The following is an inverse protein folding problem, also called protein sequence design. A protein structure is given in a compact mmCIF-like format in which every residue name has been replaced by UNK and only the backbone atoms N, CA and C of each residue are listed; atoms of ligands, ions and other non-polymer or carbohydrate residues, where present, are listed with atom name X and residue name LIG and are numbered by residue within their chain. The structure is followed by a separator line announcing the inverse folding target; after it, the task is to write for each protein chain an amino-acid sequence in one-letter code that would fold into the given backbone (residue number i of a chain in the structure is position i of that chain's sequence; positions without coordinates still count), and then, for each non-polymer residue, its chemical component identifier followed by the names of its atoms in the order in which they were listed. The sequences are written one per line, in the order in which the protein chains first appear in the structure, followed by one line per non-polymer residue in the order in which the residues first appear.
data_IF_864807943457
#
_entry.id   IF_864807943457
#
_cell.length_a   1.000
_cell.length_b   1.000
_cell.length_c   1.000
_cell.angle_alpha   90.00
_cell.angle_beta   90.00
_cell.angle_gamma   90.00
#
_symmetry.space_group_name_H-M   'P 1'
#
loop_
_entity.id
_entity.type
_entity.pdbx_description
1 polymer ?
#
# COMPACT_ATOMS: atom_id res chain seq x y z
N UNK A 1 -5.72 -4.71 -32.88
CA UNK A 1 -5.83 -6.08 -33.01
C UNK A 1 -7.43 -6.11 -33.24
N UNK A 2 -7.82 -6.59 -35.07
CA UNK A 2 -9.17 -7.14 -35.14
C UNK A 2 -10.06 -8.01 -33.87
N UNK A 3 -10.22 -7.93 -33.88
CA UNK A 3 -11.27 -8.95 -32.37
C UNK A 3 -12.24 -9.49 -33.99
N UNK A 4 -11.81 -11.21 -33.95
CA UNK A 4 -12.55 -11.83 -34.52
C UNK A 4 -13.79 -12.67 -33.62
N UNK A 5 -15.02 -12.05 -34.05
CA UNK A 5 -16.43 -12.32 -34.05
C UNK A 5 -17.32 -13.40 -34.81
N UNK A 6 -17.76 -14.39 -34.20
CA UNK A 6 -18.63 -15.10 -35.09
C UNK A 6 -19.36 -16.18 -34.63
N UNK A 7 -20.76 -16.08 -35.10
CA UNK A 7 -22.10 -16.80 -34.53
C UNK A 7 -22.39 -17.88 -35.59
N UNK A 8 -22.54 -19.16 -35.24
CA UNK A 8 -22.53 -20.72 -36.14
C UNK A 8 -23.91 -21.12 -35.49
N UNK A 9 -24.61 -21.79 -36.07
CA UNK A 9 -25.42 -22.64 -36.03
C UNK A 9 -25.09 -24.19 -36.29
N UNK A 10 -25.97 -24.98 -35.44
CA UNK A 10 -25.57 -26.62 -36.15
C UNK A 10 -26.58 -27.36 -35.02
N UNK A 11 -26.81 -28.35 -36.06
CA UNK A 11 -28.05 -29.25 -34.71
C UNK A 11 -26.99 -30.31 -34.16
N UNK A 12 -27.89 -30.57 -32.67
CA UNK A 12 -27.23 -31.69 -32.21
C UNK A 12 -27.57 -32.94 -32.27
N UNK A 13 -26.99 -33.69 -33.44
CA UNK A 13 -27.47 -35.07 -33.94
C UNK A 13 -27.40 -36.15 -32.97
N UNK A 14 -26.73 -36.34 -31.87
CA UNK A 14 -26.79 -37.07 -30.90
C UNK A 14 -27.43 -36.85 -29.64
N UNK A 15 -28.75 -35.81 -30.04
CA UNK A 15 -29.69 -35.50 -28.73
C UNK A 15 -31.51 -35.41 -29.51
N UNK A 16 -30.98 -36.69 -30.12
CA UNK A 16 -32.75 -36.99 -31.45
C UNK A 16 -33.82 -37.05 -30.49
N UNK A 17 -35.18 -36.15 -30.40
CA UNK A 17 -36.04 -36.67 -29.44
C UNK A 17 -37.01 -37.25 -29.84
N UNK A 18 -38.20 -38.49 -29.36
CA UNK A 18 -38.87 -38.73 -29.90
C UNK A 18 -39.87 -38.88 -30.99
N UNK A 19 -39.47 -37.39 -31.17
CA UNK A 19 -40.46 -36.64 -32.18
C UNK A 19 -39.77 -36.05 -34.18
N UNK A 20 -38.47 -37.38 -33.06
CA UNK A 20 -37.61 -37.01 -35.02
C UNK A 20 -36.95 -35.77 -34.67
N UNK A 21 -37.17 -34.93 -34.00
CA UNK A 21 -36.35 -33.50 -34.13
C UNK A 21 -35.36 -33.49 -33.02
N UNK A 22 -34.05 -32.62 -33.46
CA UNK A 22 -32.81 -32.26 -32.66
C UNK A 22 -33.27 -30.98 -32.51
N UNK A 23 -32.27 -30.54 -31.74
CA UNK A 23 -31.68 -29.12 -31.00
C UNK A 23 -31.17 -28.27 -31.95
N UNK A 24 -31.06 -26.90 -32.25
CA UNK A 24 -30.56 -26.61 -33.04
C UNK A 24 -29.50 -25.72 -31.96
N UNK A 25 -28.27 -25.74 -31.75
CA UNK A 25 -26.84 -24.96 -30.89
C UNK A 25 -26.71 -23.72 -31.92
N UNK A 26 -26.44 -22.80 -31.02
CA UNK A 26 -25.76 -21.75 -31.37
C UNK A 26 -24.39 -21.81 -30.33
N UNK A 27 -23.42 -21.26 -31.43
CA UNK A 27 -21.97 -21.26 -31.10
C UNK A 27 -21.26 -19.73 -31.33
N UNK A 28 -21.15 -18.93 -30.51
CA UNK A 28 -20.09 -18.01 -30.19
C UNK A 28 -18.53 -18.34 -30.36
N UNK A 29 -18.27 -17.52 -31.20
CA UNK A 29 -16.98 -17.26 -30.93
C UNK A 29 -15.95 -15.84 -30.96
N UNK A 30 -15.46 -15.71 -29.58
CA UNK A 30 -14.57 -14.46 -29.59
C UNK A 30 -13.06 -14.51 -29.43
N UNK A 31 -12.19 -14.13 -30.38
CA UNK A 31 -10.83 -14.46 -30.46
C UNK A 31 -10.44 -15.96 -29.72
N UNK A 32 -11.21 -16.85 -30.95
CA UNK A 32 -10.84 -18.40 -30.93
C UNK A 32 -11.10 -19.10 -29.55
N UNK A 33 -11.70 -18.23 -28.58
CA UNK A 33 -12.66 -18.55 -27.21
C UNK A 33 -14.08 -19.24 -27.87
N UNK A 34 -14.89 -20.35 -27.46
CA UNK A 34 -16.15 -20.87 -27.92
C UNK A 34 -16.88 -20.87 -26.64
N UNK A 35 -17.85 -20.37 -26.84
CA UNK A 35 -19.55 -21.03 -26.03
C UNK A 35 -20.77 -21.22 -26.79
N UNK A 36 -21.40 -22.16 -26.06
CA UNK A 36 -22.56 -22.74 -26.90
C UNK A 36 -24.07 -22.11 -26.01
N UNK A 37 -25.04 -22.08 -27.12
CA UNK A 37 -26.15 -22.11 -26.08
C UNK A 37 -27.13 -22.26 -27.02
N UNK A 38 -28.27 -23.43 -26.21
CA UNK A 38 -29.20 -23.62 -26.93
C UNK A 38 -30.61 -22.64 -27.39
N UNK A 39 -30.91 -22.58 -28.91
CA UNK A 39 -31.80 -21.87 -29.53
C UNK A 39 -33.09 -22.23 -28.90
N UNK A 40 -33.56 -22.92 -28.73
CA UNK A 40 -35.00 -23.12 -28.24
C UNK A 40 -35.61 -23.77 -29.34
N UNK A 41 -34.90 -23.90 -30.95
CA UNK A 41 -35.32 -24.28 -32.08
C UNK A 41 -34.63 -25.92 -32.52
N UNK A 42 -35.91 -26.44 -32.76
CA UNK A 42 -35.84 -27.99 -32.96
C UNK A 42 -35.45 -28.45 -34.84
N UNK A 43 -35.21 -29.27 -35.49
CA UNK A 43 -35.42 -29.30 -36.71
C UNK A 43 -35.15 -31.17 -36.61
N UNK A 44 -35.36 -31.31 -37.93
CA UNK A 44 -35.35 -32.94 -38.20
C UNK A 44 -33.77 -33.13 -38.72
N UNK A 45 -32.74 -34.15 -38.56
CA UNK A 45 -31.86 -33.72 -39.16
C UNK A 45 -31.05 -33.64 -40.05
N UNK A 46 -31.89 -34.45 -41.17
CA UNK A 46 -32.29 -34.20 -42.34
C UNK A 46 -32.16 -32.96 -43.08
N UNK A 47 -33.58 -31.95 -42.68
CA UNK A 47 -33.63 -31.32 -43.10
C UNK A 47 -32.63 -30.16 -42.57
N UNK A 48 -31.03 -30.14 -42.52
CA UNK A 48 -30.57 -29.08 -42.14
C UNK A 48 -29.33 -29.24 -42.72
N UNK A 49 -28.72 -27.73 -43.71
CA UNK A 49 -27.16 -27.53 -44.39
C UNK A 49 -26.47 -27.09 -43.56
N UNK A 50 -25.54 -28.17 -43.41
CA UNK A 50 -24.39 -28.32 -42.16
C UNK A 50 -23.59 -27.12 -42.84
N UNK A 51 -22.91 -26.84 -44.44
CA UNK A 51 -22.35 -25.71 -44.39
C UNK A 51 -23.00 -23.85 -44.59
N UNK A 52 -24.04 -24.19 -44.30
CA UNK A 52 -24.92 -22.98 -44.52
C UNK A 52 -25.42 -22.44 -43.03
N UNK A 53 -25.63 -23.59 -42.33
CA UNK A 53 -25.96 -23.18 -40.80
C UNK A 53 -27.47 -22.95 -40.70
N UNK A 54 -27.90 -23.38 -41.88
CA UNK A 54 -29.88 -23.21 -42.25
C UNK A 54 -30.40 -24.73 -42.48
N UNK A 55 -32.07 -24.14 -42.01
CA UNK A 55 -33.38 -25.33 -42.55
C UNK A 55 -32.81 -25.38 -44.04
N UNK A 56 -32.97 -26.45 -44.71
CA UNK A 56 -33.15 -26.79 -45.87
C UNK A 56 -34.74 -26.44 -46.38
N UNK A 57 -34.89 -26.40 -47.70
CA UNK A 57 -36.21 -26.45 -48.66
C UNK A 57 -36.54 -25.15 -48.25
N UNK A 58 -37.73 -24.51 -49.14
CA UNK A 58 -39.20 -23.74 -49.75
C UNK A 58 -40.25 -23.58 -48.19
N UNK A 59 -40.14 -24.75 -47.49
CA UNK A 59 -41.63 -24.86 -46.63
C UNK A 59 -41.46 -23.29 -45.76
N UNK A 60 -42.91 -23.69 -45.58
CA UNK A 60 -42.87 -22.40 -44.07
C UNK A 60 -42.28 -22.42 -42.40
N UNK A 61 -42.45 -23.85 -42.56
CA UNK A 61 -41.13 -24.38 -40.90
C UNK A 61 -39.72 -23.92 -41.34
N UNK A 62 -39.10 -24.01 -42.54
CA UNK A 62 -38.08 -23.81 -42.93
C UNK A 62 -37.69 -22.24 -42.65
N UNK A 63 -38.31 -21.58 -43.77
CA UNK A 63 -38.13 -20.06 -43.59
C UNK A 63 -38.50 -19.56 -42.24
N UNK A 64 -39.72 -19.84 -41.40
CA UNK A 64 -39.87 -19.11 -40.11
C UNK A 64 -38.44 -19.78 -38.90
N UNK A 65 -37.54 -21.07 -39.28
CA UNK A 65 -36.86 -21.26 -38.64
C UNK A 65 -35.33 -19.90 -38.98
N UNK A 66 -35.24 -20.54 -39.90
CA UNK A 66 -34.37 -19.68 -40.80
C UNK A 66 -34.25 -18.42 -40.34
N UNK A 67 -35.30 -17.41 -40.40
CA UNK A 67 -35.69 -16.23 -40.04
C UNK A 67 -35.68 -16.21 -38.45
N UNK A 68 -36.12 -16.91 -37.89
CA UNK A 68 -35.60 -16.46 -36.19
C UNK A 68 -34.02 -16.82 -35.87
N UNK A 69 -33.35 -17.85 -36.99
CA UNK A 69 -31.99 -18.34 -36.60
C UNK A 69 -31.57 -16.31 -36.90
N UNK A 70 -31.87 -16.18 -37.78
CA UNK A 70 -31.52 -14.69 -38.53
C UNK A 70 -31.52 -13.85 -37.23
N UNK A 71 -32.86 -13.23 -36.35
CA UNK A 71 -32.79 -12.76 -34.99
C UNK A 71 -32.06 -13.22 -34.35
N UNK A 72 -31.81 -14.78 -33.61
CA UNK A 72 -30.88 -15.02 -32.83
C UNK A 72 -29.57 -14.08 -33.25
N UNK A 73 -29.02 -14.12 -34.46
CA UNK A 73 -27.76 -13.80 -34.87
C UNK A 73 -27.49 -12.27 -34.40
N UNK A 74 -28.74 -11.33 -35.19
CA UNK A 74 -28.58 -10.01 -34.78
C UNK A 74 -28.49 -9.60 -33.59
N UNK A 75 -29.28 -9.94 -32.71
CA UNK A 75 -29.27 -10.17 -31.12
C UNK A 75 -28.00 -10.51 -30.27
N UNK A 76 -27.57 -11.51 -30.59
CA UNK A 76 -26.26 -11.47 -30.49
C UNK A 76 -24.86 -11.02 -30.74
N UNK A 77 -25.25 -10.03 -31.88
CA UNK A 77 -23.99 -9.07 -32.21
C UNK A 77 -24.50 -7.86 -32.25
N UNK A 78 -26.06 -7.30 -31.95
CA UNK A 78 -26.21 -6.62 -31.22
C UNK A 78 -25.65 -6.17 -29.70
N UNK A 79 -25.67 -7.54 -29.08
CA UNK A 79 -25.10 -7.56 -27.52
C UNK A 79 -23.80 -7.43 -27.32
N UNK A 80 -22.62 -8.34 -28.60
CA UNK A 80 -21.26 -7.70 -28.84
C UNK A 80 -21.11 -6.83 -28.76
N UNK A 81 -21.44 -5.90 -29.53
CA UNK A 81 -21.26 -4.42 -29.98
C UNK A 81 -21.66 -3.70 -29.06
N UNK A 82 -22.45 -3.74 -28.25
CA UNK A 82 -22.54 -3.12 -26.72
C UNK A 82 -22.05 -3.48 -25.89
N UNK A 83 -21.41 -4.85 -25.58
CA UNK A 83 -20.35 -5.09 -24.87
C UNK A 83 -19.27 -4.69 -25.12
N UNK A 84 -18.69 -4.42 -26.58
CA UNK A 84 -17.28 -3.97 -26.91
C UNK A 84 -17.51 -2.30 -26.94
N UNK A 85 -18.61 -1.57 -27.15
CA UNK A 85 -18.52 -0.25 -26.35
C UNK A 85 -18.55 0.30 -25.32
N UNK A 86 -18.78 -0.32 -24.30
CA UNK A 86 -19.10 -0.23 -23.21
C UNK A 86 -17.66 -0.72 -22.27
N UNK A 87 -16.89 -1.77 -22.57
CA UNK A 87 -16.31 -2.64 -21.59
C UNK A 87 -14.83 -2.35 -22.50
N UNK A 88 -14.41 -2.15 -23.40
CA UNK A 88 -13.80 -2.60 -24.57
C UNK A 88 -13.00 -3.88 -24.45
N UNK A 89 -13.46 -4.67 -24.55
CA UNK A 89 -13.30 -5.97 -24.11
C UNK A 89 -14.42 -7.10 -24.49
N UNK A 90 -14.38 -8.05 -24.47
CA UNK A 90 -15.48 -9.07 -24.44
C UNK A 90 -15.22 -10.52 -24.66
N UNK A 91 -15.51 -11.29 -23.79
CA UNK A 91 -15.55 -12.84 -23.93
C UNK A 91 -16.96 -13.57 -24.83
N UNK A 92 -16.60 -14.45 -24.80
CA UNK A 92 -17.80 -15.42 -25.91
C UNK A 92 -18.74 -15.62 -24.82
N UNK A 93 -17.98 -16.01 -23.54
CA UNK A 93 -19.31 -16.10 -22.37
C UNK A 93 -20.10 -14.77 -22.40
N UNK A 94 -19.53 -14.43 -21.73
CA UNK A 94 -20.33 -12.73 -21.39
C UNK A 94 -21.47 -12.08 -22.53
N UNK A 95 -20.69 -12.52 -23.98
CA UNK A 95 -21.92 -12.70 -24.90
C UNK A 95 -22.96 -13.23 -24.67
N UNK A 96 -22.74 -14.51 -24.98
CA UNK A 96 -23.63 -15.56 -23.81
C UNK A 96 -24.75 -15.17 -23.10
N UNK A 97 -24.07 -14.97 -21.92
CA UNK A 97 -25.03 -14.39 -20.89
C UNK A 97 -25.49 -13.05 -20.49
N UNK A 98 -24.76 -12.42 -21.51
CA UNK A 98 -25.97 -10.88 -21.99
C UNK A 98 -27.26 -11.28 -22.69
N UNK A 99 -27.00 -12.04 -24.00
CA UNK A 99 -28.12 -12.79 -24.71
C UNK A 99 -29.18 -13.17 -24.08
N UNK A 100 -29.01 -14.27 -23.14
CA UNK A 100 -29.66 -15.26 -21.84
C UNK A 100 -30.28 -14.32 -21.27
N UNK A 101 -29.88 -12.69 -20.61
CA UNK A 101 -30.74 -12.47 -19.95
C UNK A 101 -29.70 -12.86 -18.66
N UNK A 102 -28.84 -13.20 -18.60
CA UNK A 102 -28.05 -13.46 -17.51
C UNK A 102 -26.91 -12.48 -17.08
N UNK A 103 -27.80 -11.79 -16.15
CA UNK A 103 -27.04 -10.29 -15.90
C UNK A 103 -25.84 -11.33 -14.98
N UNK A 104 -24.57 -11.34 -15.03
CA UNK A 104 -23.31 -11.11 -14.00
C UNK A 104 -23.83 -10.53 -13.18
N UNK A 105 -23.96 -11.08 -11.58
CA UNK A 105 -24.51 -10.15 -10.84
C UNK A 105 -23.45 -9.04 -10.63
N UNK A 106 -23.52 -7.84 -10.83
CA UNK A 106 -22.64 -6.96 -10.96
C UNK A 106 -22.28 -6.13 -9.75
N UNK A 107 -21.46 -7.23 -9.73
CA UNK A 107 -20.18 -6.70 -8.09
C UNK A 107 -20.40 -5.40 -7.98
N UNK A 108 -20.45 -5.02 -6.65
CA UNK A 108 -20.56 -3.79 -6.33
C UNK A 108 -18.57 -3.52 -5.35
N UNK A 109 -18.68 -2.29 -4.99
CA UNK A 109 -17.78 -1.78 -4.83
C UNK A 109 -17.12 -2.14 -3.35
N UNK A 110 -18.48 -2.34 -2.69
CA UNK A 110 -18.37 -2.49 -1.30
C UNK A 110 -18.17 -4.13 -0.87
N UNK A 111 -19.19 -4.92 -1.52
CA UNK A 111 -19.03 -6.25 -1.50
C UNK A 111 -17.57 -6.52 -1.54
N UNK A 112 -16.85 -6.12 -2.86
CA UNK A 112 -15.75 -6.82 -3.19
C UNK A 112 -14.82 -5.91 -2.42
N UNK A 113 -14.80 -4.68 -1.69
CA UNK A 113 -14.07 -4.03 -0.94
C UNK A 113 -13.69 -5.57 0.43
N UNK A 114 -15.08 -6.18 0.91
CA UNK A 114 -15.46 -6.92 2.26
C UNK A 114 -14.86 -8.16 1.68
N UNK A 115 -15.00 -8.64 0.27
CA UNK A 115 -14.34 -10.25 0.06
C UNK A 115 -12.44 -9.73 0.28
N UNK A 116 -12.27 -8.78 -0.16
CA UNK A 116 -10.61 -8.02 -0.06
C UNK A 116 -10.29 -8.41 1.52
N UNK A 117 -11.13 -7.89 2.02
CA UNK A 117 -10.77 -7.48 3.69
C UNK A 117 -10.45 -8.88 4.42
N UNK A 118 -11.82 -10.01 3.96
CA UNK A 118 -11.60 -11.39 4.34
C UNK A 118 -10.56 -12.12 3.61
N UNK A 119 -9.98 -12.06 2.76
CA UNK A 119 -9.15 -12.61 2.42
C UNK A 119 -7.71 -12.17 2.89
N UNK A 120 -7.41 -10.75 3.25
CA UNK A 120 -6.37 -10.09 3.77
C UNK A 120 -6.06 -10.62 5.79
N UNK A 121 -7.57 -10.75 6.08
CA UNK A 121 -7.42 -10.99 7.35
C UNK A 121 -7.29 -12.66 7.48
N UNK A 122 -7.25 -13.47 6.39
CA UNK A 122 -6.92 -15.08 6.70
C UNK A 122 -5.17 -15.10 6.26
N UNK A 123 -4.56 -13.74 5.41
CA UNK A 123 -3.20 -13.77 5.43
C UNK A 123 -2.58 -13.76 6.52
N UNK A 124 -3.64 -12.68 7.13
CA UNK A 124 -2.73 -12.41 8.50
C UNK A 124 -2.86 -13.50 9.79
N UNK A 125 -3.47 -14.56 9.26
CA UNK A 125 -3.55 -15.84 10.42
C UNK A 125 -4.89 -15.42 11.29
N UNK A 126 -6.16 -14.63 10.61
CA UNK A 126 -7.05 -14.22 11.63
C UNK A 126 -6.73 -13.53 12.83
N UNK A 127 -5.84 -12.90 12.96
CA UNK A 127 -5.54 -11.88 13.95
C UNK A 127 -6.69 -10.53 13.58
N UNK A 128 -7.77 -10.29 14.50
CA UNK A 128 -8.59 -9.41 14.63
C UNK A 128 -7.96 -8.17 15.00
N UNK A 129 -6.61 -8.52 15.59
CA UNK A 129 -5.81 -7.09 16.07
C UNK A 129 -5.21 -6.40 15.15
N UNK A 130 -5.05 -7.06 13.99
CA UNK A 130 -4.13 -6.51 13.10
C UNK A 130 -4.74 -4.65 12.31
N UNK A 131 -3.76 -4.14 12.92
CA UNK A 131 -3.89 -2.70 12.65
C UNK A 131 -4.36 -2.12 11.55
N UNK A 132 -3.70 -2.87 10.09
CA UNK A 132 -3.77 -3.15 9.19
C UNK A 132 -5.15 -3.49 8.48
N UNK A 133 -5.68 -4.33 9.18
CA UNK A 133 -6.84 -4.78 8.68
C UNK A 133 -8.34 -3.69 9.11
N UNK A 134 -7.93 -3.48 10.46
CA UNK A 134 -8.71 -2.00 10.72
C UNK A 134 -8.94 -0.52 9.91
N UNK A 135 -7.49 -0.70 9.20
CA UNK A 135 -7.62 0.61 8.63
C UNK A 135 -7.88 0.36 7.42
N UNK A 136 -8.31 -1.00 6.63
CA UNK A 136 -8.88 -0.92 5.42
C UNK A 136 -10.53 -1.53 5.90
N UNK A 137 -10.68 -1.82 7.03
CA UNK A 137 -11.87 -1.91 7.76
C UNK A 137 -12.50 -0.22 7.49
N UNK A 138 -11.90 0.48 8.22
CA UNK A 138 -12.29 1.61 8.12
C UNK A 138 -12.92 2.75 7.16
N UNK A 139 -11.75 2.03 5.77
CA UNK A 139 -11.54 2.81 4.42
C UNK A 139 -12.93 2.41 3.77
N UNK A 140 -13.15 1.09 4.03
CA UNK A 140 -14.64 0.72 3.55
C UNK A 140 -15.84 1.55 4.19
N UNK A 141 -16.34 1.40 5.59
CA UNK A 141 -16.52 1.91 6.26
C UNK A 141 -16.89 3.80 5.29
N UNK A 142 -15.94 4.08 5.27
CA UNK A 142 -16.25 5.68 5.02
C UNK A 142 -16.31 5.46 3.66
N UNK A 143 -16.11 4.69 3.04
CA UNK A 143 -16.64 4.53 1.25
C UNK A 143 -17.86 4.48 1.11
N UNK A 144 -18.66 3.97 2.15
CA UNK A 144 -20.06 3.18 2.31
C UNK A 144 -20.62 4.62 2.76
N UNK A 145 -20.23 5.29 3.99
CA UNK A 145 -20.77 6.70 3.74
C UNK A 145 -20.67 7.35 3.01
N UNK A 146 -19.80 7.95 2.23
CA UNK A 146 -19.57 8.17 0.66
C UNK A 146 -20.13 7.96 -0.30
N UNK A 147 -20.40 7.00 -0.60
CA UNK A 147 -21.71 6.74 -1.36
C UNK A 147 -22.95 7.27 -1.05
N UNK A 148 -23.30 6.69 0.01
CA UNK A 148 -24.74 7.16 0.76
C UNK A 148 -24.67 8.83 0.56
N UNK A 149 -23.45 9.55 0.51
CA UNK A 149 -23.73 11.07 0.97
C UNK A 149 -23.96 11.68 -0.49
N UNK A 150 -22.94 10.98 -1.35
CA UNK A 150 -23.22 11.70 -2.94
C UNK A 150 -23.51 11.33 -3.57
N UNK A 151 -24.36 10.04 -4.11
CA UNK A 151 -24.82 9.38 -4.94
C UNK A 151 -26.62 8.58 -4.19
N UNK A 152 -26.59 8.55 -2.77
CA UNK A 152 -28.16 8.67 -2.43
C UNK A 152 -27.98 6.82 -3.05
N UNK A 153 -27.23 6.17 -2.64
CA UNK A 153 -27.54 4.39 -2.99
C UNK A 153 -26.77 3.95 -2.02
N UNK A 154 -27.08 2.87 -1.92
CA UNK A 154 -26.21 1.65 -0.76
C UNK A 154 -24.84 1.33 -1.09
N UNK A 155 -24.30 1.07 -2.24
CA UNK A 155 -23.73 0.32 -3.08
C UNK A 155 -23.83 1.07 -4.24
N UNK A 156 -22.47 0.81 -5.47
CA UNK A 156 -22.32 1.18 -6.17
C UNK A 156 -21.30 -0.20 -7.39
N UNK A 157 -21.91 -0.37 -8.74
CA UNK A 157 -21.41 -1.41 -9.23
C UNK A 157 -19.62 -0.87 -9.51
N UNK A 158 -18.69 -1.89 -9.33
CA UNK A 158 -17.28 -1.57 -9.74
C UNK A 158 -17.34 -0.97 -11.09
N UNK A 159 -17.81 -1.19 -11.98
CA UNK A 159 -17.66 -1.03 -13.27
C UNK A 159 -17.69 1.01 -13.47
N UNK A 160 -18.34 1.74 -12.30
CA UNK A 160 -19.28 2.74 -12.49
C UNK A 160 -18.12 3.82 -11.99
N UNK A 161 -17.37 3.03 -11.37
CA UNK A 161 -15.98 4.26 -10.27
C UNK A 161 -15.62 4.30 -11.72
N UNK A 162 -15.18 5.91 -11.47
CA UNK A 162 -14.35 6.09 -12.13
C UNK A 162 -13.17 7.02 -11.77
N UNK A 163 -12.68 8.01 -12.43
CA UNK A 163 -11.29 9.21 -11.81
C UNK A 163 -11.86 10.62 -11.16
N UNK A 164 -13.48 10.73 -11.16
CA UNK A 164 -14.39 11.70 -10.28
C UNK A 164 -14.83 11.19 -9.14
N UNK A 165 -15.21 9.67 -9.59
CA UNK A 165 -15.40 8.73 -7.54
C UNK A 165 -14.26 8.79 -7.16
N UNK A 166 -13.24 8.90 -7.56
CA UNK A 166 -11.76 8.67 -6.56
C UNK A 166 -11.83 10.12 -6.08
N UNK A 167 -11.83 11.51 -6.67
CA UNK A 167 -11.77 12.69 -6.33
C UNK A 167 -12.27 13.09 -5.62
N UNK A 168 -13.61 13.19 -5.82
CA UNK A 168 -14.65 12.95 -4.71
C UNK A 168 -14.58 12.45 -3.41
N UNK A 169 -14.00 11.23 -3.46
CA UNK A 169 -13.89 10.40 -2.09
C UNK A 169 -12.61 10.57 -1.44
N UNK A 170 -11.97 11.62 -2.06
CA UNK A 170 -10.67 12.47 -1.54
C UNK A 170 -10.99 13.95 -0.71
N UNK A 171 -12.13 14.45 -1.44
CA UNK A 171 -12.36 15.56 -1.33
C UNK A 171 -13.80 15.67 0.14
N UNK A 172 -14.41 14.28 0.16
CA UNK A 172 -15.15 13.68 0.79
C UNK A 172 -14.38 13.86 2.62
N UNK A 173 -13.56 12.96 2.22
CA UNK A 173 -12.86 12.99 3.52
C UNK A 173 -11.85 13.98 4.28
N UNK A 174 -11.77 14.79 3.42
CA UNK A 174 -11.07 16.28 3.54
C UNK A 174 -12.48 17.50 4.32
N UNK A 175 -13.17 17.67 3.24
CA UNK A 175 -14.47 18.33 4.24
C UNK A 175 -15.37 18.19 4.90
N UNK A 176 -15.50 16.45 5.25
CA UNK A 176 -16.71 16.49 5.66
C UNK A 176 -16.29 15.22 6.89
N UNK A 177 -14.88 15.03 6.14
CA UNK A 177 -14.23 14.33 7.89
C UNK A 177 -13.27 15.00 8.40
N UNK A 178 -12.73 16.22 8.02
CA UNK A 178 -12.02 17.29 8.35
C UNK A 178 -10.50 16.59 8.67
N UNK A 179 -10.47 15.08 7.79
CA UNK A 179 -8.98 14.80 7.73
C UNK A 179 -8.45 15.65 6.88
N UNK A 180 -6.83 16.03 7.92
CA UNK A 180 -5.59 16.53 6.56
C UNK A 180 -5.36 15.86 5.68
N UNK A 181 -5.03 16.61 4.21
CA UNK A 181 -4.51 16.02 3.33
C UNK A 181 -4.00 14.57 2.95
N UNK A 182 -3.01 14.35 4.04
CA UNK A 182 -2.07 13.05 3.79
C UNK A 182 -3.18 11.93 4.84
N UNK A 183 -4.20 12.23 5.57
CA UNK A 183 -4.80 11.31 5.49
C UNK A 183 -5.66 11.18 5.06
N UNK A 184 -6.72 12.04 4.15
CA UNK A 184 -7.56 11.48 2.97
C UNK A 184 -7.34 10.35 1.96
N UNK A 185 -5.57 10.85 1.86
CA UNK A 185 -4.86 10.65 0.46
C UNK A 185 -4.41 8.77 0.78
N UNK A 186 -4.57 8.09 1.89
CA UNK A 186 -4.59 7.21 2.65
C UNK A 186 -5.69 6.43 2.48
N UNK A 187 -6.53 6.60 2.49
CA UNK A 187 -8.09 6.18 2.46
C UNK A 187 -7.97 5.79 0.79
N UNK A 188 -7.79 7.19 0.03
CA UNK A 188 -7.76 6.95 -1.35
C UNK A 188 -6.62 5.58 -2.41
N UNK A 189 -5.52 5.51 -1.55
CA UNK A 189 -4.55 5.00 -1.14
C UNK A 189 -4.96 3.36 -1.58
N UNK A 190 -5.37 2.89 -0.27
CA UNK A 190 -6.41 1.56 0.43
C UNK A 190 -7.46 1.50 -0.70
N UNK A 191 -8.09 2.62 -1.34
CA UNK A 191 -8.97 2.04 -2.59
C UNK A 191 -8.55 1.38 -3.50
N UNK A 192 -7.35 2.42 -3.47
CA UNK A 192 -6.57 1.76 -5.29
C UNK A 192 -6.06 0.11 -4.92
N UNK A 193 -5.83 0.47 -3.74
CA UNK A 193 -5.17 -1.65 -3.41
C UNK A 193 -6.18 -2.60 -3.95
N UNK A 194 -7.41 -2.61 -3.26
CA UNK A 194 -8.59 -2.82 -3.58
C UNK A 194 -9.05 -2.90 -5.33
N UNK A 195 -8.92 -1.97 -5.64
CA UNK A 195 -9.60 -1.37 -7.06
C UNK A 195 -8.64 -2.28 -7.96
N UNK A 196 -6.72 -2.38 -7.79
CA UNK A 196 -5.86 -2.93 -8.14
C UNK A 196 -6.41 -4.49 -8.36
N UNK A 197 -6.49 -4.91 -7.02
CA UNK A 197 -7.33 -6.62 -6.74
C UNK A 197 -8.20 -6.76 -7.46
N UNK A 198 -8.94 -6.08 -7.89
CA UNK A 198 -10.75 -6.34 -8.89
C UNK A 198 -9.80 -5.88 -9.83
N UNK A 199 -8.93 -5.74 -10.95
CA UNK A 199 -8.47 -5.49 -12.40
C UNK A 199 -7.74 -6.70 -12.00
N UNK A 200 -6.47 -7.60 -11.08
CA UNK A 200 -6.06 -8.48 -11.21
C UNK A 200 -6.61 -9.79 -11.33
N UNK A 201 -7.66 -9.13 -10.40
CA UNK A 201 -8.30 -10.81 -10.71
C UNK A 201 -9.63 -10.27 -12.17
N UNK A 202 -9.82 -9.63 -12.55
CA UNK A 202 -10.20 -9.69 -13.97
C UNK A 202 -11.67 -9.57 -13.96
N UNK A 203 -11.76 -9.13 -13.02
CA UNK A 203 -13.52 -8.30 -12.02
C UNK A 203 -13.60 -6.58 -12.72
N UNK A 204 -12.19 -6.23 -12.96
CA UNK A 204 -12.56 -4.80 -13.72
C UNK A 204 -11.25 -4.31 -14.29
N UNK A 205 -11.89 -3.94 -15.55
CA UNK A 205 -11.20 -3.71 -17.16
C UNK A 205 -10.51 -2.60 -17.05
N UNK A 206 -11.71 -1.12 -16.80
CA UNK A 206 -11.00 0.36 -17.32
C UNK A 206 -10.36 0.81 -15.51
N UNK A 207 -8.83 1.25 -15.73
CA UNK A 207 -8.24 1.44 -14.54
C UNK A 207 -8.82 3.01 -13.68
N UNK A 208 -10.12 3.07 -12.88
CA UNK A 208 -10.21 4.73 -12.19
C UNK A 208 -9.09 5.81 -11.96
N UNK A 209 -8.14 4.83 -11.70
CA UNK A 209 -6.68 5.43 -10.96
C UNK A 209 -5.90 5.76 -12.49
N UNK A 210 -6.13 5.74 -13.59
CA UNK A 210 -5.78 5.64 -14.84
C UNK A 210 -4.67 7.21 -15.23
N UNK A 211 -5.68 8.07 -14.72
CA UNK A 211 -4.97 9.90 -14.52
C UNK A 211 -4.63 10.10 -13.33
N UNK A 212 -5.14 9.00 -12.33
CA UNK A 212 -5.33 9.92 -10.80
C UNK A 212 -3.68 9.67 -9.96
N UNK A 213 -2.91 10.91 -9.63
CA UNK A 213 -1.46 10.64 -8.96
C UNK A 213 -1.61 10.44 -7.30
N UNK A 214 -1.60 9.45 -6.75
CA UNK A 214 -1.95 9.18 -5.61
C UNK A 214 -0.11 10.33 -4.74
N UNK A 215 -0.77 11.55 -4.15
CA UNK A 215 0.72 12.53 -4.01
C UNK A 215 0.41 12.84 -2.34
N UNK A 216 1.28 12.13 -1.63
CA UNK A 216 1.41 12.74 -0.33
C UNK A 216 2.22 13.92 -0.57
N UNK A 217 1.48 15.48 0.51
CA UNK A 217 2.23 16.01 0.93
C UNK A 217 3.41 16.02 2.00
N UNK A 218 4.80 16.82 1.84
CA UNK A 218 6.22 16.65 2.77
C UNK A 218 5.71 16.74 3.72
N UNK A 219 5.71 16.29 5.05
CA UNK A 219 4.98 16.51 6.52
C UNK A 219 6.77 16.82 6.97
N UNK A 220 6.56 17.68 7.73
CA UNK A 220 8.17 18.28 8.52
C UNK A 220 7.95 17.92 10.04
N UNK A 221 8.65 16.28 10.39
CA UNK A 221 8.32 15.74 11.75
C UNK A 221 9.37 16.99 12.71
N UNK A 222 10.23 17.99 12.17
CA UNK A 222 11.25 18.18 13.38
C UNK A 222 11.97 16.86 13.51
N UNK A 223 12.93 17.91 14.62
CA UNK A 223 13.98 17.10 15.28
C UNK A 223 14.60 18.75 16.42
N UNK A 224 14.99 17.60 17.09
CA UNK A 224 15.92 18.60 18.48
C UNK A 224 17.15 18.52 17.94
N UNK A 225 17.87 19.76 18.49
CA UNK A 225 19.18 20.46 18.28
C UNK A 225 20.00 19.12 19.35
N UNK A 226 21.45 19.44 19.45
CA UNK A 226 22.04 18.98 20.40
C UNK A 226 21.58 19.56 21.30
N UNK A 227 21.80 21.07 22.00
CA UNK A 227 21.37 21.80 22.73
C UNK A 227 20.15 21.34 23.38
N UNK A 228 19.29 21.36 22.77
CA UNK A 228 18.08 20.87 23.21
C UNK A 228 18.09 19.72 24.15
N UNK A 229 18.63 18.71 23.28
CA UNK A 229 18.55 16.91 23.63
C UNK A 229 18.99 17.13 25.47
N UNK A 230 20.41 17.61 25.12
CA UNK A 230 20.96 18.15 26.78
C UNK A 230 20.57 18.90 27.22
N UNK A 231 19.63 19.80 26.87
CA UNK A 231 18.73 20.17 28.23
C UNK A 231 17.40 18.88 28.63
N UNK A 232 17.49 18.68 27.96
CA UNK A 232 16.10 17.62 28.07
C UNK A 232 16.74 16.70 29.46
N UNK A 233 18.12 16.07 29.15
CA UNK A 233 19.24 15.21 29.94
C UNK A 233 19.55 15.62 31.27
N UNK A 234 19.64 17.04 31.03
CA UNK A 234 20.07 17.64 32.52
C UNK A 234 19.56 18.28 33.38
N UNK A 235 18.19 18.56 32.57
CA UNK A 235 17.20 18.80 33.30
C UNK A 235 16.65 17.90 34.66
N UNK A 236 16.31 18.21 35.86
CA UNK A 236 15.67 17.32 36.75
C UNK A 236 14.16 17.86 36.91
N UNK A 237 13.99 16.87 37.16
CA UNK A 237 12.12 16.42 36.61
C UNK A 237 11.69 16.31 38.12
N UNK A 238 10.84 16.96 38.57
CA UNK A 238 9.99 16.79 40.49
C UNK A 238 9.17 15.73 40.08
N UNK A 239 8.98 14.84 38.88
CA UNK A 239 8.31 13.41 39.23
C UNK A 239 9.29 12.22 38.79
N UNK A 240 9.11 10.86 39.53
CA UNK A 240 9.41 9.98 38.76
C UNK A 240 9.46 9.33 37.15
N UNK A 241 8.06 9.92 37.19
CA UNK A 241 7.51 9.21 36.12
C UNK A 241 8.16 10.14 35.00
N UNK A 242 8.09 11.47 35.15
CA UNK A 242 8.43 12.21 34.41
C UNK A 242 10.34 11.99 33.80
N UNK A 243 11.18 11.79 34.74
CA UNK A 243 12.05 11.13 34.83
C UNK A 243 12.65 10.20 33.76
N UNK A 244 11.95 8.92 34.07
CA UNK A 244 11.47 7.68 33.50
C UNK A 244 11.21 7.79 31.95
N UNK A 245 10.24 9.12 31.83
CA UNK A 245 9.82 9.06 30.25
C UNK A 245 11.42 10.28 29.57
N UNK A 246 11.83 10.53 30.11
CA UNK A 246 12.66 11.57 29.73
C UNK A 246 14.01 10.40 29.44
N UNK A 247 14.34 9.31 30.56
CA UNK A 247 15.49 8.53 30.18
C UNK A 247 14.86 7.52 28.90
N UNK A 248 13.92 7.56 28.59
CA UNK A 248 13.23 6.52 27.46
C UNK A 248 13.68 7.39 26.08
N UNK A 249 13.02 8.87 26.44
CA UNK A 249 13.27 9.46 24.97
C UNK A 249 14.79 9.93 24.71
N UNK A 250 15.49 10.05 25.62
CA UNK A 250 16.99 10.59 25.97
C UNK A 250 17.72 9.33 25.26
N UNK A 251 17.58 8.11 25.81
CA UNK A 251 17.86 6.82 25.20
C UNK A 251 17.42 6.11 23.76
N UNK A 252 16.32 6.92 23.19
CA UNK A 252 15.94 7.01 22.03
C UNK A 252 16.43 7.54 20.83
N UNK A 253 17.26 8.64 21.72
CA UNK A 253 17.80 10.16 20.88
C UNK A 253 19.25 9.67 20.34
N UNK A 254 19.88 8.81 21.09
CA UNK A 254 21.02 7.91 21.23
C UNK A 254 21.22 6.85 20.55
N UNK A 255 20.18 5.79 20.51
CA UNK A 255 19.78 4.65 19.80
C UNK A 255 19.03 4.67 18.53
N UNK A 256 18.05 6.05 17.92
CA UNK A 256 17.30 5.94 16.83
C UNK A 256 16.83 4.40 17.39
N UNK A 257 15.96 4.07 17.94
CA UNK A 257 15.19 2.72 18.31
C UNK A 257 13.78 3.20 18.46
N UNK A 258 13.10 2.70 17.98
CA UNK A 258 11.31 3.01 17.80
C UNK A 258 11.10 2.47 19.48
N UNK A 259 9.68 3.36 19.68
CA UNK A 259 9.57 2.88 21.06
C UNK A 259 9.24 1.30 21.45
N UNK A 260 8.43 0.72 20.27
CA UNK A 260 8.36 -0.62 20.58
C UNK A 260 9.37 -1.44 21.07
N UNK A 261 10.70 -0.99 20.41
CA UNK A 261 12.01 -1.65 20.03
C UNK A 261 12.81 -1.23 21.69
N UNK A 262 12.02 -0.39 22.08
CA UNK A 262 13.05 -0.13 23.81
C UNK A 262 12.11 -0.66 24.34
N UNK A 263 10.98 -1.05 24.33
CA UNK A 263 9.99 -1.60 24.92
C UNK A 263 10.18 -2.87 25.45
N UNK A 264 10.53 -3.42 24.30
CA UNK A 264 11.16 -4.95 24.18
C UNK A 264 12.85 -5.19 24.13
N UNK A 265 13.29 -4.25 24.70
CA UNK A 265 14.79 -4.24 24.39
C UNK A 265 15.35 -5.73 25.67
N UNK A 266 15.92 -6.45 25.20
CA UNK A 266 16.45 -8.03 26.34
C UNK A 266 17.69 -7.74 26.35
N UNK A 267 18.17 -7.81 27.45
CA UNK A 267 19.57 -8.47 27.99
C UNK A 267 20.33 -8.91 27.08
N UNK A 268 19.76 -9.88 26.11
CA UNK A 268 20.77 -10.52 25.30
C UNK A 268 20.81 -10.05 24.00
N UNK A 269 20.20 -8.62 23.68
CA UNK A 269 19.78 -7.61 22.94
C UNK A 269 21.50 -7.06 22.99
N UNK A 270 21.95 -7.35 24.17
CA UNK A 270 23.12 -6.39 24.53
C UNK A 270 24.54 -7.19 24.34
N UNK A 271 25.57 -6.90 23.65
CA UNK A 271 26.71 -7.94 23.57
C UNK A 271 28.11 -6.67 23.23
N UNK A 272 29.06 -7.62 23.98
CA UNK A 272 30.45 -6.81 23.55
C UNK A 272 30.82 -7.45 22.03
N UNK A 273 30.99 -6.02 21.51
CA UNK A 273 31.35 -6.01 19.95
C UNK A 273 32.91 -6.56 20.09
N UNK A 274 33.63 -6.75 18.72
CA UNK A 274 34.66 -6.89 18.47
C UNK A 274 35.76 -6.00 18.89
N UNK A 275 34.97 -4.42 18.97
CA UNK A 275 35.80 -3.29 18.95
C UNK A 275 35.64 -2.82 20.62
N UNK A 276 35.31 -4.07 21.65
CA UNK A 276 35.21 -4.53 22.79
C UNK A 276 34.22 -3.54 23.71
N UNK A 277 33.31 -2.69 22.75
CA UNK A 277 32.09 -1.61 23.07
C UNK A 277 31.17 -2.20 23.15
N UNK A 278 29.68 -1.77 23.92
CA UNK A 278 28.45 -2.00 24.00
C UNK A 278 27.77 -2.02 22.80
N UNK A 279 27.19 -2.94 22.37
CA UNK A 279 26.29 -2.89 20.90
C UNK A 279 25.09 -3.50 21.36
N UNK A 280 24.10 -2.69 20.50
CA UNK A 280 22.78 -3.75 20.78
C UNK A 280 22.96 -3.74 19.21
N UNK A 281 22.23 -5.31 19.41
CA UNK A 281 22.33 -6.07 18.32
C UNK A 281 20.60 -7.08 18.28
N UNK A 282 19.65 -6.45 17.41
CA UNK A 282 18.30 -6.54 17.37
C UNK A 282 17.66 -6.18 16.08
N UNK A 283 16.72 -7.56 15.55
CA UNK A 283 15.93 -7.34 14.28
C UNK A 283 14.66 -6.15 14.98
N UNK A 284 14.86 -5.45 13.89
CA UNK A 284 13.59 -4.16 14.20
C UNK A 284 11.94 -5.07 13.70
N UNK A 285 11.26 -4.43 15.43
CA UNK A 285 9.96 -5.06 15.21
C UNK A 285 8.79 -4.80 13.64
N UNK A 286 9.45 -3.82 13.06
CA UNK A 286 8.42 -3.37 11.71
C UNK A 286 8.65 -3.93 10.75
N UNK A 287 10.56 -4.12 10.36
CA UNK A 287 11.00 -4.44 9.11
C UNK A 287 11.71 -5.57 8.88
N UNK A 288 12.02 -6.29 10.36
CA UNK A 288 12.79 -7.98 10.67
C UNK A 288 14.13 -7.72 10.05
N UNK A 289 14.39 -6.13 9.75
CA UNK A 289 15.91 -5.80 9.62
C UNK A 289 16.69 -5.77 10.66
N UNK A 290 17.95 -6.23 10.66
CA UNK A 290 19.45 -6.17 11.89
C UNK A 290 19.66 -4.93 12.10
N UNK A 291 19.20 -4.28 13.02
CA UNK A 291 20.18 -2.81 13.65
C UNK A 291 21.40 -3.47 14.85
N UNK A 292 22.55 -2.96 13.98
CA UNK A 292 23.78 -3.03 14.83
C UNK A 292 23.60 -1.72 15.35
N UNK A 293 24.16 -1.05 16.58
CA UNK A 293 23.95 -0.01 17.52
C UNK A 293 24.52 0.15 18.28
N UNK A 294 26.20 0.98 18.43
CA UNK A 294 26.86 1.09 18.81
C UNK A 294 26.24 1.91 20.42
N UNK A 295 26.23 1.28 21.54
CA UNK A 295 26.21 2.45 22.70
C UNK A 295 26.81 3.86 22.78
N UNK A 296 26.77 4.39 23.31
CA UNK A 296 27.32 5.83 24.02
C UNK A 296 27.32 5.57 25.00
N UNK A 297 27.82 6.80 25.76
CA UNK A 297 28.05 6.45 27.03
C UNK A 297 26.85 7.03 28.10
N UNK A 298 26.08 7.88 27.30
CA UNK A 298 24.93 8.63 27.78
C UNK A 298 23.71 7.35 27.91
N UNK A 299 23.15 6.87 26.59
CA UNK A 299 22.54 5.45 26.76
C UNK A 299 23.04 4.12 27.76
N UNK A 300 24.26 4.04 28.04
CA UNK A 300 25.03 3.09 29.08
C UNK A 300 24.63 3.49 30.32
N UNK A 301 24.76 4.37 31.00
CA UNK A 301 24.65 5.38 32.10
C UNK A 301 23.08 5.37 32.61
N UNK A 302 22.32 5.33 31.22
CA UNK A 302 20.83 4.75 31.57
C UNK A 302 20.30 3.87 32.34
N UNK A 303 21.53 2.75 31.21
CA UNK A 303 20.91 1.54 31.40
C UNK A 303 21.45 0.92 32.85
N UNK A 304 22.62 1.64 33.19
CA UNK A 304 23.40 1.29 34.45
C UNK A 304 22.13 1.75 35.35
N UNK A 305 21.55 3.09 35.58
CA UNK A 305 20.71 3.37 36.42
C UNK A 305 19.19 2.56 36.94
N UNK A 306 18.97 1.93 35.64
CA UNK A 306 18.06 1.16 35.94
C UNK A 306 18.31 -0.40 36.71
N UNK A 307 19.62 -1.02 36.03
CA UNK A 307 20.34 -2.35 36.17
C UNK A 307 19.34 -3.24 37.60
N UNK A 308 19.03 -4.01 37.44
CA UNK A 308 18.39 -4.65 38.61
C UNK A 308 17.35 -4.03 39.55
N UNK A 309 16.54 -2.96 38.96
CA UNK A 309 15.51 -2.04 39.46
C UNK A 309 14.17 -2.19 38.76
N UNK A 310 14.19 -3.41 37.74
CA UNK A 310 12.71 -2.84 37.24
C UNK A 310 12.21 -5.00 37.41
N UNK A 311 11.11 -4.83 37.19
CA UNK A 311 10.48 -6.24 37.28
C UNK A 311 11.01 -6.85 36.11
N UNK A 312 10.98 -8.40 36.05
CA UNK A 312 10.84 -9.26 34.54
C UNK A 312 11.80 -9.18 34.02
N UNK A 313 12.99 -9.19 34.48
CA UNK A 313 14.41 -8.67 33.98
C UNK A 313 14.59 -7.81 33.08
N UNK A 314 13.86 -6.39 33.12
CA UNK A 314 13.77 -5.66 32.17
C UNK A 314 15.08 -4.30 32.26
N UNK A 315 15.44 -4.11 31.29
CA UNK A 315 15.88 -2.91 30.96
C UNK A 315 15.85 -1.50 31.15
N UNK A 316 14.76 -1.11 30.89
CA UNK A 316 14.20 -0.33 30.59
C UNK A 316 12.85 0.07 31.16
N UNK A 317 12.25 1.52 31.90
CA UNK A 317 11.28 1.33 32.00
C UNK A 317 10.20 1.04 30.99
N UNK A 318 8.60 0.38 31.08
CA UNK A 318 7.93 0.39 30.08
C UNK A 318 6.67 1.30 30.34
N UNK A 319 5.92 1.80 29.18
CA UNK A 319 5.35 2.91 30.12
C UNK A 319 4.11 3.09 28.39
N UNK A 320 3.03 3.04 29.13
CA UNK A 320 2.58 3.30 27.33
C UNK A 320 2.60 4.40 26.36
N UNK A 321 2.72 4.42 25.12
CA UNK A 321 3.63 5.46 24.13
C UNK A 321 2.56 6.53 24.15
N UNK A 322 1.04 6.38 24.59
CA UNK A 322 0.19 7.75 24.37
C UNK A 322 0.59 8.21 25.79
N UNK A 323 1.11 7.68 27.10
CA UNK A 323 1.23 8.48 27.98
C UNK A 323 2.76 9.04 27.89
N UNK A 324 3.92 8.26 27.36
CA UNK A 324 4.75 8.61 27.00
C UNK A 324 4.95 9.99 26.24
N UNK A 325 3.80 10.13 25.47
CA UNK A 325 3.73 11.42 24.13
C UNK A 325 3.34 12.51 24.77
N UNK A 326 2.61 11.75 25.70
CA UNK A 326 1.42 12.82 27.06
C UNK A 326 2.45 13.55 27.78
N UNK A 327 3.22 12.95 28.34
CA UNK A 327 4.48 13.52 29.77
C UNK A 327 5.09 14.55 28.55
N UNK A 328 6.47 13.90 27.61
CA UNK A 328 6.98 14.49 26.61
C UNK A 328 6.12 16.05 26.14
N UNK A 329 4.94 16.41 26.21
CA UNK A 329 4.57 17.77 26.02
C UNK A 329 5.00 18.89 27.40
N UNK A 330 4.61 17.88 28.81
CA UNK A 330 5.18 18.60 29.63
C UNK A 330 7.01 18.66 30.00
N UNK A 331 7.40 17.55 29.36
CA UNK A 331 8.87 18.00 29.06
C UNK A 331 9.77 18.76 28.46
N UNK A 332 8.79 19.33 27.11
CA UNK A 332 9.05 20.27 26.51
C UNK A 332 8.61 21.94 26.85
N UNK A 333 7.70 22.08 27.74
CA UNK A 333 7.27 23.09 28.05
C UNK A 333 8.10 23.43 29.57
N UNK A 334 8.65 22.22 30.41
CA UNK A 334 9.45 22.94 31.21
C UNK A 334 11.04 22.74 31.14
N UNK A 335 11.16 22.41 30.02
CA UNK A 335 12.63 22.41 28.84
C UNK A 335 12.61 24.17 28.48
N UNK A 336 11.81 24.59 28.30
CA UNK A 336 11.55 25.47 27.21
C UNK A 336 11.74 25.54 25.71
N UNK A 337 11.35 24.46 25.34
CA UNK A 337 11.12 23.98 23.88
C UNK A 337 9.24 24.07 23.38
N UNK A 338 9.89 25.00 22.07
CA UNK A 338 8.69 25.01 21.40
C UNK A 338 8.40 24.42 20.36
N UNK A 339 8.43 22.98 20.51
CA UNK A 339 8.30 21.90 19.67
C UNK A 339 7.40 21.13 19.93
N UNK A 340 6.50 20.48 19.14
CA UNK A 340 5.53 19.42 19.89
C UNK A 340 6.37 17.88 20.08
N UNK A 341 6.53 17.92 20.49
CA UNK A 341 7.78 16.44 21.07
C UNK A 341 6.54 15.11 21.16
N UNK A 342 7.21 14.16 19.89
CA UNK A 342 7.05 12.99 20.21
C UNK A 342 8.10 11.82 20.44
N UNK A 343 7.24 10.82 21.04
CA UNK A 343 8.84 9.72 20.95
C UNK A 343 9.45 9.55 19.66
N UNK A 344 8.73 9.49 18.43
CA UNK A 344 9.23 9.37 17.29
C UNK A 344 9.99 10.46 16.39
N UNK A 345 10.15 11.42 17.62
CA UNK A 345 11.40 12.71 17.55
C UNK A 345 12.54 12.59 17.84
N UNK A 346 12.40 11.49 18.92
CA UNK A 346 13.77 11.08 19.50
C UNK A 346 14.61 10.23 18.43
N UNK A 347 14.21 9.63 17.14
CA UNK A 347 14.66 8.85 16.31
C UNK A 347 15.35 9.65 15.05
N UNK A 348 14.16 10.51 14.92
CA UNK A 348 14.71 12.14 13.77
C UNK A 348 16.00 12.74 14.23
N UNK A 349 15.76 13.09 15.78
CA UNK A 349 16.75 13.56 16.20
C UNK A 349 18.50 12.84 16.37
N UNK A 350 17.78 11.99 16.66
CA UNK A 350 19.33 11.01 16.30
C UNK A 350 20.38 10.91 15.26
N UNK A 351 19.26 10.73 13.85
CA UNK A 351 19.36 10.58 12.39
C UNK A 351 20.47 11.96 12.49
N UNK A 352 19.76 12.99 12.52
CA UNK A 352 19.55 14.64 12.40
C UNK A 352 21.62 14.78 12.79
N UNK A 353 20.55 15.40 14.33
CA UNK A 353 21.70 15.77 15.40
C UNK A 353 22.79 15.15 16.16
N UNK A 354 22.36 13.89 16.36
CA UNK A 354 23.70 13.31 16.44
C UNK A 354 24.47 12.37 16.25
N UNK A 355 23.81 11.86 14.49
CA UNK A 355 24.52 11.57 13.92
C UNK A 355 25.95 11.66 12.52
N UNK A 356 24.23 12.48 11.54
CA UNK A 356 24.72 13.23 10.38
C UNK A 356 25.20 14.73 10.55
N UNK A 357 24.97 15.61 12.05
CA UNK A 357 25.53 16.41 12.43
C UNK A 357 27.25 16.33 12.87
N UNK A 358 26.85 15.19 13.07
CA UNK A 358 28.77 14.88 13.43
C UNK A 358 29.49 13.55 12.17
N UNK A 359 28.86 14.01 10.96
CA UNK A 359 29.87 13.67 9.87
C UNK A 359 29.60 12.13 9.94
N UNK A 360 28.68 11.31 10.64
CA UNK A 360 28.59 10.10 10.14
C UNK A 360 27.83 10.03 8.87
N UNK A 361 28.22 9.10 7.93
CA UNK A 361 27.96 8.73 6.75
C UNK A 361 26.61 8.25 6.65
N UNK A 362 25.61 8.92 5.57
CA UNK A 362 24.37 8.35 5.33
C UNK A 362 23.88 7.13 5.29
N UNK A 363 25.16 6.22 4.64
CA UNK A 363 24.99 4.82 4.72
C UNK A 363 25.04 3.78 6.09
N UNK A 364 25.98 4.77 6.94
CA UNK A 364 25.69 4.04 8.13
C UNK A 364 24.62 4.31 9.04
N UNK A 365 24.22 5.85 8.94
CA UNK A 365 22.94 6.39 9.82
C UNK A 365 21.79 5.07 9.27
N UNK A 366 21.54 4.99 7.66
CA UNK A 366 20.43 4.23 7.12
C UNK A 366 20.75 2.64 7.95
N UNK A 367 21.70 1.64 8.14
CA UNK A 367 22.72 0.59 8.94
C UNK A 367 21.59 0.63 9.88
N UNK A 368 22.35 1.27 10.73
CA UNK A 368 21.95 1.88 12.35
C UNK A 368 20.60 1.81 12.60
N UNK A 369 20.01 3.14 11.89
CA UNK A 369 18.08 2.83 11.72
C UNK A 369 17.51 1.71 11.16
N UNK A 370 17.96 0.60 10.12
CA UNK A 370 17.29 -0.55 10.16
C UNK A 370 17.09 -0.20 8.70
N UNK A 371 16.45 0.55 7.73
CA UNK A 371 16.17 1.22 6.92
C UNK A 371 16.32 0.31 5.96
N UNK A 372 15.57 -0.69 4.69
CA UNK A 372 15.52 -1.50 3.65
C UNK A 372 16.25 -0.64 2.59
N UNK A 373 15.71 0.85 2.78
CA UNK A 373 16.15 1.70 1.48
C UNK A 373 16.46 2.82 1.61
N UNK A 374 18.04 3.05 1.10
CA UNK A 374 18.70 4.92 1.91
C UNK A 374 17.87 5.86 1.57
N UNK A 375 17.07 6.14 0.57
CA UNK A 375 15.85 6.75 -0.05
C UNK A 375 15.15 7.21 1.42
N UNK A 376 14.73 6.38 2.50
CA UNK A 376 13.94 6.35 3.95
C UNK A 376 14.78 7.70 4.41
N UNK A 377 16.51 7.55 4.62
CA UNK A 377 17.50 8.19 5.17
C UNK A 377 17.63 9.33 4.84
N UNK A 378 17.29 9.76 3.48
CA UNK A 378 17.85 10.80 2.88
C UNK A 378 16.99 11.79 2.77
N UNK A 379 15.64 11.28 4.15
CA UNK A 379 14.37 12.39 4.72
C UNK A 379 15.47 13.28 5.30
N UNK A 380 16.77 12.65 6.23
CA UNK A 380 16.96 13.49 7.25
C UNK A 380 18.11 14.46 6.57
N UNK A 381 18.85 13.87 6.09
CA UNK A 381 19.76 14.72 5.18
C UNK A 381 19.69 16.22 4.28
N UNK A 382 19.00 16.64 5.51
CA UNK A 382 18.83 18.06 4.86
C UNK A 382 20.45 19.04 4.84
N UNK A 383 21.43 18.69 3.83
CA UNK A 383 22.21 19.28 3.37
C UNK A 383 22.25 20.91 4.18
N UNK A 384 22.59 21.67 5.41
CA UNK A 384 22.86 22.65 5.58
C UNK A 384 24.28 23.46 4.97
N UNK A 385 23.56 24.52 4.46
CA UNK A 385 24.49 25.65 3.77
C UNK A 385 26.27 25.69 5.03
N UNK A 386 25.87 25.65 6.49
CA UNK A 386 26.91 25.32 7.04
C UNK A 386 27.63 23.78 7.10
N UNK A 387 27.06 23.18 6.85
CA UNK A 387 27.87 21.62 6.52
C UNK A 387 28.21 21.50 5.37
N UNK A 388 28.03 22.25 4.12
CA UNK A 388 28.38 22.66 2.67
C UNK A 388 29.68 23.49 2.64
N UNK A 389 29.63 24.43 3.72
CA UNK A 389 31.21 24.85 4.24
C UNK A 389 31.76 24.37 5.25
N UNK A 390 31.34 23.48 5.80
CA UNK A 390 32.55 22.69 6.39
C UNK A 390 33.12 21.56 5.87
N UNK A 391 31.89 21.21 4.75
CA UNK A 391 32.65 20.13 4.22
C UNK A 391 34.13 20.46 2.84
N UNK A 392 33.54 22.04 2.76
CA UNK A 392 34.63 23.01 1.17
C UNK A 392 35.74 22.85 2.58
N UNK A 393 35.87 23.58 3.56
CA UNK A 393 36.90 23.94 4.33
C UNK A 393 37.76 23.00 4.10
N UNK A 394 36.95 21.60 5.06
CA UNK A 394 38.22 20.15 4.60
C UNK A 394 38.86 19.71 3.51
N UNK A 395 38.10 19.91 2.48
CA UNK A 395 38.00 19.83 1.37
C UNK A 395 39.32 20.97 1.00
N UNK A 396 39.70 21.83 1.11
CA UNK A 396 40.36 23.47 0.90
C UNK A 396 41.71 22.63 1.56
N UNK A 397 41.41 22.37 3.14
CA UNK A 397 42.61 22.31 3.80
C UNK A 397 43.51 20.53 3.24
N UNK A 398 42.81 19.71 2.92
CA UNK A 398 43.32 18.78 1.97
C UNK A 398 43.95 18.71 0.52
N UNK A 399 43.38 20.12 0.10
CA UNK A 399 44.04 20.20 -1.69
C UNK A 399 45.36 20.70 -0.95
N UNK A 400 45.47 22.22 -0.05
CA UNK A 400 46.59 22.93 0.25
C UNK A 400 47.78 21.90 0.55
N UNK A 401 47.46 21.14 0.95
CA UNK A 401 48.54 19.71 1.66
C UNK A 401 49.18 19.20 0.19
N UNK A 402 48.38 18.56 -0.70
CA UNK A 402 48.77 18.31 -1.97
C UNK A 402 49.88 19.60 -3.04
N UNK A 403 49.14 20.63 -2.68
CA UNK A 403 49.64 21.94 -3.29
C UNK A 403 51.85 22.01 -2.69
N UNK A 404 51.37 21.45 -1.46
CA UNK A 404 53.21 22.01 -0.59
C UNK A 404 53.95 20.96 -0.56
N UNK A 405 53.58 19.57 -1.01
CA UNK A 405 54.10 18.18 -1.22
C UNK A 405 55.69 18.15 -2.82
N UNK A 406 55.00 19.40 -3.64
CA UNK A 406 55.65 19.60 -5.09
C UNK A 406 56.54 20.16 -4.77
N UNK A 407 57.06 21.18 -3.95
CA UNK A 407 58.42 21.87 -3.95
C UNK A 407 59.24 21.53 -3.35
N UNK A 408 60.22 20.13 -3.24
CA UNK A 408 60.96 19.77 -3.10
C UNK A 408 61.33 18.47 -3.45
N UNK A 409 62.09 19.17 -4.90
CA UNK A 409 63.28 18.28 -5.54
C UNK A 409 63.68 19.20 -6.58
N UNK A 410 65.03 19.40 -6.28
CA UNK A 410 66.01 20.03 -7.10
C UNK A 410 66.43 21.05 -6.89
N UNK A 411 67.21 21.03 -6.37
CA UNK A 411 68.64 21.69 -6.29
C UNK A 411 69.87 20.83 -5.78
N UNK A 412 70.19 20.74 -7.38
CA UNK A 412 71.59 19.87 -6.83
C UNK A 412 72.32 20.23 -8.02
N UNK A 413 73.23 20.88 -7.80
CA UNK A 413 74.79 21.89 -8.69
C UNK A 413 74.82 20.72 -9.87
#
# INVERSE_FOLDING_TARGET
MRNTFKVLFFVKRNAVKKTGKAPIIARITVDQAKTQFYTQLEIAPDQWDVPRGKATGRGPEAQQINSLLDDVRMAVQKQYHSLLETDGYVTAERVRDAYLGKTEKTRTILEFFEQHNEQYLQKVKMDPTNKTYWRYELTRRRLEEFIKYKYSVSDMPLKDINVLFVENFLLFNENVHGCNHNTAMKFVQRLRTVVNFAKNTGMLFVDPFGNFKVKFERTDRGYLTMEEIMAIYHHTFPSRRLEQVRDLFIFSCFTALSYIDVCELQPDDISTGFDGNLWIIRKRHKTNVTASIRLLDIPIAILKKYKGKLPDGKLLPVISNQRVNDYLKEIAAMCGINKKLTFHMARHSCATSVLLANDVPIETVSKILGHTNIRTTQIYARITDRKVSKDMDLLAQKLNHVGTRKHRTTSVI
#
